data_IF_799690525805
#
_entry.id   IF_799690525805
#
_cell.length_a   1.000
_cell.length_b   1.000
_cell.length_c   1.000
_cell.angle_alpha   90.00
_cell.angle_beta   90.00
_cell.angle_gamma   90.00
#
_symmetry.space_group_name_H-M   'P 1'
#
loop_
_entity.id
_entity.type
_entity.pdbx_description
1 polymer ?
#
# COMPACT_ATOMS: atom_id res chain seq x y z
N UNK A 1 11.10 -28.53 10.96
CA UNK A 1 10.72 -27.59 11.10
C UNK A 1 10.08 -27.45 12.85
N UNK A 2 10.92 -26.97 13.67
CA UNK A 2 10.60 -27.05 14.88
C UNK A 2 9.21 -26.30 15.56
N UNK A 3 8.16 -26.54 16.14
CA UNK A 3 7.34 -25.20 16.51
C UNK A 3 7.48 -24.25 16.71
N UNK A 4 8.72 -23.92 17.35
CA UNK A 4 9.37 -22.89 18.33
C UNK A 4 10.18 -21.65 17.09
N UNK A 5 10.04 -22.53 16.12
CA UNK A 5 10.91 -22.03 15.02
C UNK A 5 10.24 -20.97 14.26
N UNK A 6 8.96 -21.37 13.89
CA UNK A 6 7.63 -21.12 13.29
C UNK A 6 6.85 -19.80 14.38
N UNK A 7 6.97 -20.02 15.37
CA UNK A 7 6.69 -18.90 16.77
C UNK A 7 7.69 -17.49 16.44
N UNK A 8 9.01 -18.05 16.45
CA UNK A 8 9.97 -16.65 16.82
C UNK A 8 10.01 -15.96 15.13
N UNK A 9 9.35 -16.63 14.17
CA UNK A 9 9.43 -16.15 12.97
C UNK A 9 8.02 -15.26 12.71
N UNK A 10 7.22 -16.19 13.44
CA UNK A 10 5.69 -14.87 13.04
C UNK A 10 6.30 -13.46 14.22
N UNK A 11 6.63 -13.35 15.81
CA UNK A 11 6.78 -12.63 15.96
C UNK A 11 7.92 -11.86 15.88
N UNK A 12 8.93 -12.05 14.96
CA UNK A 12 9.85 -11.42 14.17
C UNK A 12 9.12 -10.30 13.61
N UNK A 13 8.14 -10.96 12.31
CA UNK A 13 7.47 -11.12 11.53
C UNK A 13 6.60 -9.53 11.72
N UNK A 14 6.03 -9.66 12.60
CA UNK A 14 4.96 -9.06 13.55
C UNK A 14 5.52 -7.84 13.57
N UNK A 15 6.66 -8.07 14.82
CA UNK A 15 7.68 -6.61 15.05
C UNK A 15 8.26 -5.89 13.67
N UNK A 16 8.50 -6.62 12.91
CA UNK A 16 9.15 -5.98 11.83
C UNK A 16 7.47 -4.57 10.81
N UNK A 17 6.48 -5.75 10.80
CA UNK A 17 5.31 -5.08 10.20
C UNK A 17 5.00 -3.93 10.85
N UNK A 18 4.81 -4.19 12.02
CA UNK A 18 4.77 -3.09 12.95
C UNK A 18 5.64 -1.79 12.40
N UNK A 19 7.12 -2.22 12.68
CA UNK A 19 7.93 -0.73 12.57
C UNK A 19 7.66 -0.33 11.47
N UNK A 20 7.63 -1.04 10.19
CA UNK A 20 7.48 -0.60 8.96
C UNK A 20 6.40 -0.32 8.88
N UNK A 21 4.97 -0.09 9.60
CA UNK A 21 3.66 0.43 9.11
C UNK A 21 3.79 1.84 10.30
N UNK A 22 4.64 2.02 11.00
CA UNK A 22 5.22 3.10 12.28
C UNK A 22 5.84 3.94 11.17
N UNK A 23 7.22 3.57 10.70
CA UNK A 23 7.49 4.40 10.13
C UNK A 23 7.22 4.80 8.63
N UNK A 24 6.57 4.09 7.98
CA UNK A 24 5.75 5.02 7.04
C UNK A 24 4.16 5.74 7.35
N UNK A 25 3.58 5.25 8.36
CA UNK A 25 2.98 6.33 8.97
C UNK A 25 3.84 7.89 9.65
N UNK A 26 4.39 7.74 10.05
CA UNK A 26 5.35 8.81 10.80
C UNK A 26 6.17 9.94 9.52
N UNK A 27 6.60 9.28 8.03
CA UNK A 27 7.03 9.67 7.02
C UNK A 27 5.54 10.64 6.25
N UNK A 28 4.68 9.64 6.02
CA UNK A 28 3.34 10.10 5.76
C UNK A 28 2.96 11.45 6.38
N UNK A 29 2.83 11.26 7.62
CA UNK A 29 2.42 12.85 8.15
C UNK A 29 3.57 13.86 8.48
N UNK A 30 4.73 13.49 8.39
CA UNK A 30 5.67 14.06 8.58
C UNK A 30 5.72 14.94 7.03
N UNK A 31 5.34 14.40 5.79
CA UNK A 31 5.28 14.70 4.57
C UNK A 31 4.03 16.06 4.40
N UNK A 32 2.84 15.76 5.23
CA UNK A 32 1.68 16.34 5.03
C UNK A 32 1.71 17.79 6.06
N UNK A 33 2.44 17.19 7.19
CA UNK A 33 2.93 18.95 7.80
C UNK A 33 3.69 19.95 7.14
N UNK A 34 4.97 19.32 6.46
CA UNK A 34 5.47 19.92 5.32
C UNK A 34 4.50 20.73 4.41
N UNK A 35 3.62 20.65 3.73
CA UNK A 35 2.99 20.66 2.09
C UNK A 35 1.55 21.94 3.15
N UNK A 36 2.06 22.44 4.35
CA UNK A 36 1.66 24.14 4.56
C UNK A 36 1.96 24.73 3.63
N UNK A 37 2.85 24.84 2.95
CA UNK A 37 3.52 25.74 1.99
C UNK A 37 3.49 25.86 0.81
N UNK A 38 2.61 25.22 0.39
CA UNK A 38 2.10 24.25 -0.98
C UNK A 38 0.74 25.70 -1.62
N UNK A 39 0.60 26.98 -1.54
CA UNK A 39 -0.18 27.26 -2.12
C UNK A 39 -0.06 27.81 -3.73
N UNK A 40 1.28 27.59 -3.99
CA UNK A 40 1.47 27.36 -6.07
C UNK A 40 1.25 26.10 -6.61
N UNK A 41 0.75 25.24 -5.90
CA UNK A 41 0.77 23.94 -6.62
C UNK A 41 -1.11 23.67 -7.45
N UNK A 42 -0.73 23.82 -8.36
CA UNK A 42 -2.02 23.30 -9.13
C UNK A 42 -3.11 22.42 -8.28
N UNK A 43 -4.63 22.77 -8.87
CA UNK A 43 -5.57 22.40 -7.52
C UNK A 43 -5.65 20.03 -8.25
N UNK A 44 -4.93 19.87 -9.52
CA UNK A 44 -4.86 18.56 -9.34
C UNK A 44 -3.72 17.94 -8.78
N UNK A 45 -2.34 19.03 -8.75
CA UNK A 45 -1.07 18.13 -8.03
C UNK A 45 -1.41 17.94 -6.57
N UNK A 46 -1.95 18.93 -5.77
CA UNK A 46 -2.90 19.47 -4.36
C UNK A 46 -3.94 17.74 -4.19
N UNK A 47 -4.52 17.54 -5.50
CA UNK A 47 -5.60 16.03 -5.22
C UNK A 47 -4.87 15.16 -5.15
N UNK A 48 -3.90 14.80 -5.98
CA UNK A 48 -3.17 13.88 -6.32
C UNK A 48 -2.39 13.70 -5.12
N UNK A 49 -1.52 14.63 -4.67
CA UNK A 49 -0.78 14.34 -3.21
C UNK A 49 -1.85 14.31 -1.83
N UNK A 50 -2.92 14.50 -1.94
CA UNK A 50 -3.78 14.33 -0.68
C UNK A 50 -4.08 12.45 -0.49
N UNK A 51 -4.45 12.64 -2.14
CA UNK A 51 -4.95 10.89 -2.38
C UNK A 51 -3.62 9.98 -2.03
N UNK A 52 -2.56 10.11 -2.77
CA UNK A 52 -1.26 9.16 -1.88
C UNK A 52 -0.93 9.65 -0.59
N UNK A 53 -1.10 10.58 0.12
CA UNK A 53 -0.71 10.44 1.46
C UNK A 53 -1.92 9.95 1.94
N UNK A 54 -3.03 9.70 1.84
CA UNK A 54 -4.10 8.70 2.43
C UNK A 54 -3.83 7.41 2.02
N UNK A 55 -3.52 7.15 1.01
CA UNK A 55 -3.13 5.62 0.85
C UNK A 55 -2.12 5.20 1.57
N UNK A 56 -0.94 6.05 1.69
CA UNK A 56 0.32 5.64 2.42
C UNK A 56 -0.21 6.13 3.88
N UNK A 57 -1.15 6.96 4.38
CA UNK A 57 -1.40 6.45 5.77
C UNK A 57 -1.91 5.13 6.59
N UNK A 58 -3.19 5.24 5.46
CA UNK A 58 -3.95 3.49 5.48
C UNK A 58 -2.72 2.17 4.89
N UNK A 59 -2.03 2.30 4.65
CA UNK A 59 -1.18 1.07 4.03
C UNK A 59 -0.69 1.14 5.51
N UNK A 60 -0.02 2.43 6.01
CA UNK A 60 0.97 2.37 7.49
C UNK A 60 0.13 1.67 8.66
N UNK A 61 -0.92 1.89 8.64
CA UNK A 61 -2.09 1.39 9.42
C UNK A 61 -2.49 0.08 9.42
N UNK A 62 -3.03 -0.37 8.32
CA UNK A 62 -3.08 -1.66 8.07
C UNK A 62 -1.94 -2.27 8.47
N UNK A 63 -0.88 -2.19 8.11
CA UNK A 63 0.25 -2.80 8.20
C UNK A 63 0.40 -3.14 9.66
N UNK A 64 0.45 -1.93 10.42
CA UNK A 64 0.36 -2.25 11.68
C UNK A 64 -1.10 -3.12 12.35
N UNK A 65 -2.08 -2.85 11.98
CA UNK A 65 -3.25 -4.31 12.09
C UNK A 65 -2.72 -5.20 11.84
N UNK A 66 -1.97 -5.76 10.95
CA UNK A 66 -1.73 -6.80 10.22
C UNK A 66 -0.65 -7.40 11.54
N UNK A 67 0.29 -6.85 12.04
CA UNK A 67 1.27 -7.35 12.72
C UNK A 67 1.00 -7.42 13.97
N UNK A 68 0.03 -6.63 14.66
CA UNK A 68 -1.24 -6.89 15.63
C UNK A 68 -1.93 -8.47 15.75
N UNK A 69 -2.37 -8.97 14.83
CA UNK A 69 -3.17 -9.46 14.32
C UNK A 69 -1.99 -10.64 14.86
N UNK A 70 -0.77 -10.89 13.79
CA UNK A 70 0.01 -11.64 13.82
C UNK A 70 0.95 -11.59 14.96
N UNK A 71 0.97 -10.81 15.63
CA UNK A 71 1.84 -11.31 17.19
C UNK A 71 0.77 -11.86 18.18
N UNK A 72 -0.95 -11.28 17.97
CA UNK A 72 -1.72 -12.42 18.33
C UNK A 72 -2.46 -13.81 18.11
N UNK A 73 -1.82 -13.92 16.72
CA UNK A 73 -1.71 -15.44 16.33
C UNK A 73 -0.50 -16.70 17.19
N UNK A 74 0.19 -15.77 16.90
CA UNK A 74 1.43 -16.30 17.70
C UNK A 74 1.69 -16.38 19.33
N UNK A 75 0.30 -15.60 19.85
CA UNK A 75 0.24 -15.76 21.18
C UNK A 75 -0.95 -16.96 21.58
N UNK A 76 -2.02 -17.15 20.23
CA UNK A 76 -2.46 -18.62 20.49
C UNK A 76 -1.82 -19.92 20.70
N UNK A 77 -1.79 -20.56 21.70
CA UNK A 77 -1.64 -21.61 22.19
C UNK A 77 -1.71 -22.84 21.21
N UNK A 78 -1.04 -22.60 19.84
CA UNK A 78 -1.06 -23.59 18.68
C UNK A 78 -0.36 -24.94 19.11
N UNK A 79 0.46 -25.31 20.51
CA UNK A 79 0.91 -26.70 20.97
C UNK A 79 -1.00 -27.32 21.05
N UNK A 80 -1.85 -26.94 21.09
CA UNK A 80 -3.27 -27.26 21.29
C UNK A 80 -3.41 -27.82 20.37
N UNK A 81 -3.47 -27.04 19.16
CA UNK A 81 -4.57 -27.22 17.87
C UNK A 81 -3.13 -28.12 17.50
N UNK A 82 -1.59 -28.11 17.53
CA UNK A 82 -1.27 -29.57 16.92
C UNK A 82 -1.23 -30.92 17.52
N UNK A 83 -1.34 -31.08 19.09
CA UNK A 83 -1.83 -31.93 19.71
C UNK A 83 -3.17 -32.48 19.21
N UNK A 84 -4.08 -31.73 18.78
CA UNK A 84 -5.34 -32.31 18.40
C UNK A 84 -5.27 -32.93 16.71
N UNK A 85 -4.43 -31.88 16.00
CA UNK A 85 -3.78 -32.42 14.69
C UNK A 85 -3.16 -33.65 14.56
N UNK A 86 -2.27 -33.99 14.97
CA UNK A 86 -1.67 -35.13 15.86
C UNK A 86 -2.43 -36.23 15.92
N UNK A 87 -3.16 -36.08 16.98
CA UNK A 87 -4.12 -37.53 17.98
C UNK A 87 -4.87 -37.85 16.54
N UNK A 88 -5.58 -36.83 15.72
CA UNK A 88 -6.74 -37.08 14.38
C UNK A 88 -5.73 -37.55 13.61
N UNK A 89 -4.74 -37.19 12.95
CA UNK A 89 -4.01 -38.10 12.62
C UNK A 89 -3.28 -39.12 12.57
N UNK A 90 -3.11 -39.56 14.28
CA UNK A 90 -2.96 -41.43 14.65
C UNK A 90 -3.93 -42.31 14.81
N UNK A 91 -5.31 -41.38 15.00
CA UNK A 91 -6.32 -42.34 15.61
C UNK A 91 -7.62 -41.15 14.36
N UNK A 92 -7.69 -41.55 13.48
CA UNK A 92 -9.03 -40.71 12.74
C UNK A 92 -10.16 -41.40 13.19
N UNK A 93 -10.17 -42.72 13.18
CA UNK A 93 -11.88 -42.91 14.36
C UNK A 93 -12.63 -42.56 15.37
N UNK A 94 -11.41 -41.74 15.99
CA UNK A 94 -11.42 -40.87 17.07
C UNK A 94 -11.79 -39.21 16.94
N UNK A 95 -11.50 -38.92 15.91
CA UNK A 95 -11.49 -37.42 15.36
C UNK A 95 -13.25 -36.89 16.06
N UNK A 96 -13.90 -38.23 15.54
CA UNK A 96 -15.27 -37.58 16.21
C UNK A 96 -15.19 -37.06 17.36
N UNK A 97 -14.91 -38.12 18.20
CA UNK A 97 -14.95 -37.61 19.78
C UNK A 97 -14.27 -36.47 20.57
N UNK A 98 -12.97 -36.03 19.38
CA UNK A 98 -12.16 -35.15 19.74
C UNK A 98 -12.62 -33.87 19.40
N UNK A 99 -14.15 -33.37 18.51
CA UNK A 99 -14.91 -32.45 18.39
C UNK A 99 -15.58 -32.03 19.50
N UNK A 100 -14.76 -31.85 20.65
CA UNK A 100 -15.71 -31.12 21.96
C UNK A 100 -15.51 -29.46 21.37
N UNK A 101 -16.78 -28.68 22.08
CA UNK A 101 -17.22 -27.62 21.72
C UNK A 101 -16.24 -26.62 21.67
N UNK A 102 -15.23 -26.68 22.63
CA UNK A 102 -14.09 -25.79 22.79
C UNK A 102 -12.99 -26.11 21.90
N UNK A 103 -12.61 -27.73 21.13
CA UNK A 103 -11.70 -27.55 20.43
C UNK A 103 -12.58 -27.20 19.00
N UNK A 104 -13.82 -27.47 18.71
CA UNK A 104 -14.22 -26.37 17.35
C UNK A 104 -14.23 -25.33 17.48
N UNK A 105 -13.99 -24.52 18.66
CA UNK A 105 -14.20 -22.83 18.99
C UNK A 105 -12.49 -22.43 18.82
N UNK A 106 -11.65 -23.28 19.22
CA UNK A 106 -10.48 -23.00 19.24
C UNK A 106 -10.05 -23.02 17.40
N UNK A 107 -10.64 -23.91 16.40
CA UNK A 107 -9.93 -24.12 15.29
C UNK A 107 -10.75 -22.99 14.17
N UNK A 108 -12.00 -22.84 14.48
CA UNK A 108 -12.78 -21.53 13.93
C UNK A 108 -11.96 -20.18 13.99
N UNK A 109 -11.72 -20.01 15.54
CA UNK A 109 -10.97 -18.57 15.70
C UNK A 109 -9.48 -18.68 14.66
N UNK A 110 -8.73 -19.65 15.11
CA UNK A 110 -7.51 -20.06 13.96
C UNK A 110 -8.13 -19.42 12.24
N UNK A 111 -8.75 -20.57 11.99
CA UNK A 111 -9.20 -20.15 10.58
C UNK A 111 -9.85 -18.62 10.55
N UNK A 112 -10.40 -17.81 11.24
CA UNK A 112 -11.13 -16.67 11.19
C UNK A 112 -9.88 -15.76 11.35
N UNK A 113 -8.64 -16.17 12.34
CA UNK A 113 -7.81 -14.89 12.15
C UNK A 113 -6.66 -15.20 10.64
N UNK A 114 -6.36 -16.62 10.51
CA UNK A 114 -6.03 -16.93 9.05
C UNK A 114 -6.53 -16.20 7.78
N UNK A 115 -8.00 -16.06 7.93
CA UNK A 115 -8.76 -15.25 6.63
C UNK A 115 -9.04 -13.60 6.74
N UNK A 116 -8.24 -12.93 7.87
CA UNK A 116 -8.78 -11.69 8.61
C UNK A 116 -7.05 -11.50 8.18
N UNK A 117 -6.03 -12.32 8.43
CA UNK A 117 -4.50 -11.62 7.64
C UNK A 117 -4.47 -12.05 6.66
N UNK A 118 -4.91 -12.63 5.52
CA UNK A 118 -5.34 -13.17 4.19
C UNK A 118 -5.96 -11.88 3.58
N UNK A 119 -7.00 -11.56 4.02
CA UNK A 119 -7.84 -9.96 3.76
C UNK A 119 -6.93 -9.17 3.40
N UNK A 120 -6.31 -8.93 4.92
CA UNK A 120 -5.71 -7.61 5.24
C UNK A 120 -4.19 -7.25 3.78
N UNK A 121 -3.50 -9.12 3.47
CA UNK A 121 -2.43 -9.06 2.71
C UNK A 121 -3.31 -8.67 0.98
N UNK A 122 -4.19 -8.81 1.12
CA UNK A 122 -5.15 -8.99 -0.15
C UNK A 122 -5.11 -6.86 -0.36
N UNK A 123 -5.90 -6.27 0.40
CA UNK A 123 -6.09 -5.21 1.05
C UNK A 123 -4.95 -4.58 0.33
N UNK A 124 -3.78 -4.84 1.26
CA UNK A 124 -2.06 -4.21 1.10
C UNK A 124 -1.86 -4.17 -0.73
N UNK A 125 -2.28 -5.34 -1.13
CA UNK A 125 -1.92 -5.19 -2.49
C UNK A 125 -2.90 -4.76 -3.49
N UNK A 126 -3.97 -4.63 -3.02
CA UNK A 126 -4.89 -3.40 -4.09
C UNK A 126 -4.77 -2.44 -3.86
N UNK A 127 -3.93 -1.62 -2.22
CA UNK A 127 -3.53 -0.35 -2.39
C UNK A 127 -2.46 -0.34 -3.05
N UNK A 128 -1.66 -1.39 -3.39
CA UNK A 128 0.11 -0.67 -4.04
C UNK A 128 -0.47 -0.96 -5.11
N UNK A 129 -1.04 -1.61 -5.93
CA UNK A 129 -1.73 -1.62 -7.10
C UNK A 129 -2.58 -0.02 -7.46
N UNK A 130 -3.17 0.66 -6.66
CA UNK A 130 -3.92 1.48 -6.83
C UNK A 130 -2.85 2.87 -6.41
N UNK A 131 -1.88 2.67 -5.82
CA UNK A 131 -0.71 3.96 -5.68
C UNK A 131 -0.08 3.90 -7.45
N UNK A 132 0.29 2.58 -8.08
CA UNK A 132 0.93 2.19 -9.22
C UNK A 132 -0.02 2.68 -10.36
N UNK A 133 -1.43 2.67 -10.37
CA UNK A 133 -2.22 3.45 -11.28
C UNK A 133 -2.16 5.06 -11.43
N UNK A 134 -2.40 5.23 -10.28
CA UNK A 134 -2.29 6.73 -9.86
C UNK A 134 -1.00 7.61 -10.73
N UNK A 135 0.06 6.74 -9.62
CA UNK A 135 1.30 7.24 -10.58
C UNK A 135 1.27 7.42 -12.03
N UNK A 136 1.14 6.26 -12.47
CA UNK A 136 1.17 5.86 -13.85
C UNK A 136 0.20 7.51 -14.91
N UNK A 137 -1.23 7.15 -14.44
CA UNK A 137 -2.14 7.93 -14.87
C UNK A 137 -1.59 9.42 -14.45
N UNK A 138 -0.81 9.78 -13.48
CA UNK A 138 -0.20 11.15 -13.45
C UNK A 138 0.88 11.79 -13.94
N UNK A 139 2.14 10.66 -14.07
CA UNK A 139 3.21 10.54 -15.28
C UNK A 139 2.67 10.74 -16.56
N UNK A 140 1.49 10.09 -16.93
CA UNK A 140 0.85 10.80 -18.52
C UNK A 140 0.25 11.88 -18.80
N UNK A 141 -0.28 12.45 -17.59
CA UNK A 141 -0.79 13.51 -17.74
C UNK A 141 0.42 14.43 -18.04
N UNK A 142 1.24 14.57 -17.15
CA UNK A 142 2.56 14.98 -16.99
C UNK A 142 3.30 15.54 -17.94
N UNK A 143 3.29 14.28 -19.23
CA UNK A 143 3.87 14.06 -20.16
C UNK A 143 3.35 14.97 -21.51
N UNK A 144 1.68 14.99 -20.97
CA UNK A 144 0.67 15.61 -22.03
C UNK A 144 0.97 16.83 -21.93
N UNK A 145 1.17 17.29 -20.59
CA UNK A 145 0.99 19.27 -20.19
C UNK A 145 2.17 19.44 -20.67
N UNK A 146 4.28 18.80 -20.59
CA UNK A 146 5.04 19.19 -21.16
C UNK A 146 5.00 19.02 -22.35
N UNK A 147 4.00 18.48 -23.48
CA UNK A 147 4.42 18.50 -24.54
C UNK A 147 3.32 19.71 -25.27
N UNK A 148 2.66 19.78 -24.67
CA UNK A 148 1.64 21.10 -24.85
C UNK A 148 2.56 22.53 -24.31
N UNK A 149 3.13 22.33 -23.40
CA UNK A 149 3.74 23.33 -23.26
C UNK A 149 4.89 23.68 -23.92
N UNK A 150 5.49 23.06 -24.71
CA UNK A 150 6.67 23.08 -25.56
C UNK A 150 6.31 23.58 -27.19
N UNK A 151 4.76 22.83 -27.53
CA UNK A 151 4.61 23.09 -28.68
C UNK A 151 3.87 24.61 -28.49
N UNK A 152 3.20 25.23 -27.64
CA UNK A 152 2.95 26.44 -27.08
C UNK A 152 4.59 27.51 -27.06
N UNK A 153 5.54 27.20 -26.57
CA UNK A 153 6.68 27.77 -26.99
C UNK A 153 7.17 27.90 -28.29
N UNK A 154 7.45 26.58 -29.02
CA UNK A 154 7.61 26.34 -30.07
C UNK A 154 6.55 27.86 -31.32
N UNK A 155 5.38 27.63 -30.75
CA UNK A 155 4.45 28.46 -31.88
C UNK A 155 4.83 29.92 -31.33
N UNK A 156 5.21 30.16 -29.52
CA UNK A 156 5.34 32.10 -30.06
C UNK A 156 7.13 32.38 -30.42
N UNK A 157 7.62 31.40 -30.26
CA UNK A 157 8.86 31.74 -31.07
C UNK A 157 8.98 31.83 -32.27
N UNK A 158 8.16 30.96 -33.07
CA UNK A 158 7.77 31.26 -34.70
C UNK A 158 7.00 32.35 -34.66
N UNK A 159 5.97 33.12 -33.83
CA UNK A 159 5.17 34.21 -34.03
C UNK A 159 6.19 35.18 -33.47
N UNK A 160 6.87 35.39 -32.66
CA UNK A 160 8.20 36.06 -32.41
C UNK A 160 9.45 36.55 -33.04
N UNK A 161 9.51 35.17 -33.94
CA UNK A 161 10.66 35.37 -35.40
C UNK A 161 10.30 36.01 -36.42
N UNK A 162 8.86 35.92 -36.96
CA UNK A 162 7.52 36.26 -37.96
C UNK A 162 7.88 37.66 -37.28
N UNK A 163 7.56 38.41 -36.34
CA UNK A 163 7.33 40.06 -36.19
C UNK A 163 8.91 40.64 -35.51
N UNK A 164 10.07 39.69 -35.53
CA UNK A 164 11.33 40.05 -35.72
C UNK A 164 11.75 40.12 -36.69
N UNK A 165 11.43 39.70 -38.56
CA UNK A 165 11.24 40.00 -39.61
C UNK A 165 11.26 41.44 -40.21
N UNK A 166 12.04 42.37 -40.15
CA UNK A 166 11.79 43.48 -40.84
C UNK A 166 11.08 43.26 -41.92
N UNK A 167 9.53 44.06 -42.11
CA UNK A 167 8.87 44.41 -43.86
C UNK A 167 9.61 45.03 -44.70
N UNK A 168 10.95 43.96 -45.10
CA UNK A 168 12.06 44.58 -46.15
C UNK A 168 12.07 43.83 -47.76
N UNK A 169 10.35 43.80 -48.05
CA UNK A 169 9.87 43.22 -49.18
C UNK A 169 8.98 44.68 -49.38
N UNK A 170 9.37 45.80 -49.28
CA UNK A 170 8.95 46.53 -50.25
C UNK A 170 9.65 47.40 -50.61
N UNK A 171 10.41 47.49 -52.13
CA UNK A 171 10.00 48.37 -53.29
C UNK A 171 10.55 47.63 -54.64
N UNK A 172 10.25 48.24 -55.27
CA UNK A 172 9.84 47.86 -56.62
C UNK A 172 10.99 47.88 -57.79
N UNK A 173 11.00 47.06 -58.90
CA UNK A 173 11.77 47.51 -60.21
C UNK A 173 11.32 46.75 -61.14
#
# INVERSE_FOLDING_TARGET
>A
MQLSEVLTCSWFLAGILILVGLVAGLQAVWQSYGRGLTDSLSAADRRYLRVRSALRISAGVLLIVCGVLLAYIGAVPMDQLEYLAGQIRQAPERALELRTPENQAAVTRALTLVAIVGGCALLLIGIALAELLLTWLYGWRKRYELHQARQAYLAQQSLAAQQARPSSVQQPG
#
